data_IF_119855979628
#
_entry.id   IF_119855979628
#
_cell.length_a   1.000
_cell.length_b   1.000
_cell.length_c   1.000
_cell.angle_alpha   90.00
_cell.angle_beta   90.00
_cell.angle_gamma   90.00
#
_symmetry.space_group_name_H-M   'P 1'
#
loop_
_entity.id
_entity.type
_entity.pdbx_description
1 polymer ?
#
# COMPACT_ATOMS: atom_id res chain seq x y z
N UNK A 1 -6.09 8.58 -32.38
CA UNK A 1 -6.99 8.29 -31.90
C UNK A 1 -7.49 9.40 -31.28
N UNK A 2 -8.82 10.35 -31.03
CA UNK A 2 -8.98 11.78 -30.42
C UNK A 2 -9.32 11.32 -29.46
N UNK A 3 -9.41 10.12 -28.43
CA UNK A 3 -9.64 9.88 -27.10
C UNK A 3 -8.32 10.04 -26.34
N UNK A 4 -7.26 9.28 -27.19
CA UNK A 4 -5.59 9.67 -26.76
C UNK A 4 -5.22 10.61 -26.76
N UNK A 5 -5.37 11.34 -27.42
CA UNK A 5 -4.95 13.01 -27.71
C UNK A 5 -5.04 13.46 -26.87
N UNK A 6 -6.77 13.51 -26.65
CA UNK A 6 -7.07 14.19 -24.74
C UNK A 6 -6.95 13.75 -23.89
N UNK A 7 -6.38 12.15 -23.78
CA UNK A 7 -6.47 11.45 -22.49
C UNK A 7 -4.65 12.31 -21.83
N UNK A 8 -4.09 12.43 -22.94
CA UNK A 8 -2.78 13.06 -22.73
C UNK A 8 -2.56 14.89 -22.91
N UNK A 9 -3.40 15.10 -23.21
CA UNK A 9 -3.84 17.19 -22.60
C UNK A 9 -4.31 16.77 -21.54
N UNK A 10 -5.12 16.00 -20.99
CA UNK A 10 -6.11 16.54 -19.75
C UNK A 10 -5.51 15.69 -18.24
N UNK A 11 -4.77 14.46 -19.14
CA UNK A 11 -4.07 13.97 -17.14
C UNK A 11 -3.01 14.43 -16.42
N UNK A 12 -2.04 15.32 -16.85
CA UNK A 12 -1.69 16.62 -15.89
C UNK A 12 -2.93 17.00 -14.57
N UNK A 13 -4.40 17.54 -15.38
CA UNK A 13 -4.77 18.13 -14.66
C UNK A 13 -5.83 17.43 -13.55
N UNK A 14 -5.84 16.34 -14.06
CA UNK A 14 -6.29 14.83 -12.80
C UNK A 14 -6.06 15.40 -11.12
N UNK A 15 -7.06 15.47 -10.76
CA UNK A 15 -6.99 15.31 -9.41
C UNK A 15 -6.68 13.29 -8.83
N UNK A 16 -6.30 13.27 -7.56
CA UNK A 16 -5.90 11.57 -6.78
C UNK A 16 -7.11 11.03 -7.32
N UNK A 17 -8.54 11.12 -6.94
CA UNK A 17 -9.66 10.40 -7.04
C UNK A 17 -9.98 10.61 -8.35
N UNK A 18 -9.73 11.49 -9.61
CA UNK A 18 -10.26 11.51 -11.40
C UNK A 18 -9.13 10.06 -11.21
N UNK A 19 -7.80 10.12 -11.28
CA UNK A 19 -6.88 9.03 -11.67
C UNK A 19 -7.68 7.81 -11.09
N UNK A 20 -7.62 7.71 -9.82
CA UNK A 20 -8.26 6.21 -9.32
C UNK A 20 -9.20 6.25 -10.27
N UNK A 21 -10.52 6.81 -10.54
CA UNK A 21 -11.66 6.70 -10.82
C UNK A 21 -11.39 6.01 -12.49
N UNK A 22 -10.97 6.84 -13.32
CA UNK A 22 -10.40 6.60 -14.28
C UNK A 22 -9.81 5.03 -14.89
N UNK A 23 -8.77 4.50 -14.05
CA UNK A 23 -8.35 3.90 -13.86
C UNK A 23 -8.88 2.90 -13.68
N UNK A 24 -10.20 2.58 -12.36
CA UNK A 24 -11.02 2.00 -11.90
C UNK A 24 -12.05 1.49 -13.14
N UNK A 25 -12.46 2.51 -13.64
CA UNK A 25 -12.92 2.08 -14.64
C UNK A 25 -12.62 1.85 -15.96
N UNK A 26 -11.77 1.51 -16.48
CA UNK A 26 -10.69 1.20 -17.51
C UNK A 26 -10.62 -0.76 -17.19
N UNK A 27 -10.23 -0.45 -15.98
CA UNK A 27 -10.26 -2.44 -14.89
C UNK A 27 -11.34 -3.03 -15.05
N UNK A 28 -12.96 -2.09 -14.92
CA UNK A 28 -13.93 -2.94 -14.99
C UNK A 28 -14.53 -3.05 -16.17
N UNK A 29 -13.93 -2.31 -17.32
CA UNK A 29 -14.56 -2.46 -18.36
C UNK A 29 -13.31 -3.51 -19.22
N UNK A 30 -12.53 -3.82 -19.21
CA UNK A 30 -10.99 -4.72 -19.49
C UNK A 30 -10.87 -3.92 -20.99
N UNK A 31 -10.77 -2.77 -21.20
CA UNK A 31 -10.12 -1.97 -22.25
C UNK A 31 -8.96 -1.89 -22.33
N UNK A 32 -8.18 -2.59 -23.37
CA UNK A 32 -6.74 -2.79 -23.43
C UNK A 32 -6.67 -1.03 -23.77
N UNK A 33 -6.51 0.18 -22.92
CA UNK A 33 -6.06 1.01 -23.01
C UNK A 33 -5.14 1.88 -22.83
N UNK A 34 -3.64 0.85 -22.97
CA UNK A 34 -2.72 0.95 -22.37
C UNK A 34 -2.17 2.64 -22.29
N UNK A 35 -2.44 2.83 -23.87
CA UNK A 35 -1.93 4.58 -24.01
C UNK A 35 -2.16 5.42 -22.74
N UNK A 36 -3.33 5.77 -22.61
CA UNK A 36 -4.85 6.14 -21.81
C UNK A 36 -3.81 5.60 -20.03
N UNK A 37 -3.65 4.64 -20.25
CA UNK A 37 -3.10 4.41 -18.53
C UNK A 37 -2.08 4.31 -18.24
N UNK A 38 -1.22 4.94 -19.36
CA UNK A 38 0.61 5.15 -19.09
C UNK A 38 -0.03 6.32 -18.86
N UNK A 39 -0.43 7.20 -19.32
CA UNK A 39 -0.75 8.82 -19.11
C UNK A 39 -0.92 9.05 -17.46
N UNK A 40 -2.28 8.18 -17.20
CA UNK A 40 -3.06 8.72 -15.93
C UNK A 40 -1.77 7.52 -15.05
N UNK A 41 -1.15 6.52 -14.79
CA UNK A 41 -0.03 6.26 -14.26
C UNK A 41 1.66 7.16 -14.07
N UNK A 42 1.59 7.82 -15.49
CA UNK A 42 2.97 8.43 -15.40
C UNK A 42 2.39 9.30 -14.32
N UNK A 43 1.05 10.11 -14.44
CA UNK A 43 0.74 11.46 -13.41
C UNK A 43 0.92 11.01 -11.93
N UNK A 44 1.10 9.70 -11.51
CA UNK A 44 1.58 9.56 -10.27
C UNK A 44 3.65 9.65 -9.76
N UNK A 45 3.76 10.30 -11.03
CA UNK A 45 5.12 10.66 -10.58
C UNK A 45 5.47 12.00 -10.28
N UNK A 46 4.24 12.88 -10.55
CA UNK A 46 4.03 14.21 -9.95
C UNK A 46 3.71 14.36 -8.73
N UNK A 47 4.47 15.09 -8.12
CA UNK A 47 4.50 15.67 -6.76
C UNK A 47 2.91 15.97 -6.14
N UNK A 48 2.18 16.96 -6.98
CA UNK A 48 0.71 16.92 -6.44
C UNK A 48 0.23 16.34 -6.18
N UNK A 49 0.10 15.48 -6.91
CA UNK A 49 -0.85 14.04 -6.87
C UNK A 49 -0.30 13.32 -6.00
N UNK A 50 0.85 12.98 -5.59
CA UNK A 50 1.55 11.68 -4.62
C UNK A 50 0.86 12.05 -3.38
N UNK A 51 1.25 13.63 -3.07
CA UNK A 51 1.05 14.03 -1.82
C UNK A 51 -0.75 14.54 -1.46
N UNK A 52 -1.70 14.29 -2.38
CA UNK A 52 -2.68 14.40 -2.56
C UNK A 52 -3.61 13.08 -2.30
N UNK A 53 -2.82 11.88 -2.70
CA UNK A 53 -3.77 10.35 -2.35
C UNK A 53 -3.71 10.42 -0.87
N UNK A 54 -5.30 9.99 -0.22
CA UNK A 54 -5.19 9.31 0.66
C UNK A 54 -5.77 7.77 0.12
N UNK A 55 -6.01 7.03 1.47
CA UNK A 55 -5.77 5.96 1.66
C UNK A 55 -6.73 5.19 0.30
N UNK A 56 -7.73 5.70 0.39
CA UNK A 56 -8.82 4.93 -0.28
C UNK A 56 -8.46 5.16 -1.82
N UNK A 57 -8.06 6.38 -2.46
CA UNK A 57 -7.27 6.56 -4.10
C UNK A 57 -6.32 5.39 -4.47
N UNK A 58 -5.56 5.55 -3.16
CA UNK A 58 -3.79 4.55 -3.72
C UNK A 58 -4.31 3.21 -3.71
N UNK A 59 -4.92 2.38 -2.92
CA UNK A 59 -5.50 1.07 -2.76
C UNK A 59 -6.57 0.75 -4.12
N UNK A 60 -7.21 2.03 -4.44
CA UNK A 60 -8.17 1.31 -5.58
C UNK A 60 -7.34 1.92 -7.14
N UNK A 61 -5.98 2.43 -7.21
CA UNK A 61 -5.22 2.39 -8.25
C UNK A 61 -4.16 0.80 -7.89
N UNK A 62 -3.75 0.58 -7.37
CA UNK A 62 -3.62 -0.55 -6.68
C UNK A 62 -4.19 -1.65 -7.45
N UNK A 63 -5.09 -1.95 -7.09
CA UNK A 63 -6.42 -2.92 -7.41
C UNK A 63 -6.43 -3.19 -9.07
N UNK A 64 -6.95 -1.54 -9.21
CA UNK A 64 -6.78 -1.54 -10.72
C UNK A 64 -6.19 -1.60 -11.66
N UNK A 65 -4.66 -1.65 -11.62
CA UNK A 65 -3.37 -1.88 -12.22
C UNK A 65 -3.05 -3.49 -12.17
N UNK A 66 -4.07 -4.03 -11.05
CA UNK A 66 -3.25 -5.30 -10.45
C UNK A 66 -4.63 -6.32 -11.79
N UNK A 67 -5.76 -5.76 -11.70
CA UNK A 67 -6.76 -6.26 -12.41
C UNK A 67 -6.68 -6.30 -13.92
N UNK A 68 -6.14 -5.06 -14.64
CA UNK A 68 -5.15 -4.71 -15.64
C UNK A 68 -3.87 -5.60 -16.09
N UNK A 69 -3.46 -6.40 -15.27
CA UNK A 69 -2.46 -6.84 -15.10
C UNK A 69 -0.80 -6.21 -15.42
N UNK A 70 -1.18 -4.64 -15.09
CA UNK A 70 -0.01 -3.83 -15.53
C UNK A 70 1.03 -3.68 -14.20
N UNK A 71 2.47 -4.00 -14.67
CA UNK A 71 3.23 -3.76 -13.85
C UNK A 71 4.41 -2.91 -13.86
N UNK A 72 3.53 -1.45 -13.39
CA UNK A 72 4.42 -0.59 -13.07
C UNK A 72 5.25 -0.54 -12.08
N UNK A 73 6.52 -1.02 -11.47
CA UNK A 73 7.05 -1.00 -10.40
C UNK A 73 7.53 0.36 -9.55
N UNK A 74 7.24 1.57 -10.07
CA UNK A 74 7.32 2.62 -9.14
C UNK A 74 6.06 2.80 -8.92
N UNK A 75 4.76 2.73 -9.44
CA UNK A 75 3.76 3.11 -8.86
C UNK A 75 3.42 1.94 -7.40
N UNK A 76 3.38 0.93 -7.81
CA UNK A 76 3.66 -0.22 -6.89
C UNK A 76 4.21 0.13 -5.65
N UNK A 77 5.26 0.47 -5.53
CA UNK A 77 6.73 0.71 -4.20
C UNK A 77 5.93 2.43 -4.05
N UNK A 78 5.80 3.29 -4.59
CA UNK A 78 5.39 5.07 -4.22
C UNK A 78 3.74 4.28 -3.62
N UNK A 79 3.05 4.22 -4.12
CA UNK A 79 1.35 3.31 -3.57
C UNK A 79 1.58 2.84 -2.41
N UNK A 80 2.38 1.73 -1.84
CA UNK A 80 2.60 0.56 -0.89
C UNK A 80 3.13 1.55 0.16
N UNK A 81 4.33 2.15 -0.04
CA UNK A 81 5.19 2.93 0.46
C UNK A 81 4.31 4.42 1.54
N UNK A 82 3.62 4.81 0.64
CA UNK A 82 2.11 5.79 1.68
C UNK A 82 1.38 5.42 1.94
N UNK A 83 0.52 4.00 1.63
CA UNK A 83 -0.50 3.11 2.56
C UNK A 83 0.25 2.91 3.56
N UNK A 84 1.66 2.08 3.87
CA UNK A 84 2.82 1.84 4.78
C UNK A 84 2.17 2.60 5.73
N UNK A 85 2.75 4.02 5.59
CA UNK A 85 2.78 5.41 6.31
C UNK A 85 1.23 5.70 6.75
N UNK A 86 0.09 5.41 5.94
CA UNK A 86 -0.97 5.77 6.82
C UNK A 86 -1.43 4.32 7.38
N UNK A 87 -1.13 3.06 7.34
CA UNK A 87 -1.52 2.26 8.23
C UNK A 87 -0.19 2.26 9.42
N UNK A 88 0.76 2.35 9.33
CA UNK A 88 1.91 2.34 10.75
C UNK A 88 1.88 3.79 11.60
N UNK A 89 1.52 4.80 11.13
CA UNK A 89 1.72 6.12 11.50
C UNK A 89 0.85 6.00 12.81
N UNK A 90 1.27 6.77 14.16
CA UNK A 90 0.88 6.57 15.36
C UNK A 90 -0.24 7.85 15.52
N UNK A 91 -0.47 8.51 14.72
CA UNK A 91 -1.89 9.48 14.69
C UNK A 91 -2.99 9.24 13.79
N UNK A 92 -3.28 8.22 14.08
CA UNK A 92 -4.50 8.11 12.91
C UNK A 92 -5.75 7.71 13.76
N UNK A 93 -6.63 8.39 14.11
CA UNK A 93 -7.90 8.49 14.95
C UNK A 93 -8.53 7.25 14.10
N UNK A 94 -9.25 6.66 15.27
CA UNK A 94 -9.88 5.41 14.87
C UNK A 94 -10.89 5.23 14.26
N UNK A 95 -11.42 6.23 13.48
CA UNK A 95 -12.03 6.58 12.55
C UNK A 95 -11.52 6.35 11.32
N UNK A 96 -10.46 6.55 11.35
CA UNK A 96 -9.51 6.75 9.77
C UNK A 96 -8.71 5.75 8.97
N UNK A 97 -8.63 4.38 9.67
CA UNK A 97 -7.80 2.97 10.17
C UNK A 97 -8.49 2.48 8.40
N UNK A 98 -7.30 2.01 7.92
CA UNK A 98 -7.41 1.39 7.03
C UNK A 98 -8.08 -0.09 7.18
N UNK A 99 -9.43 -0.09 5.99
CA UNK A 99 -9.94 -1.27 6.22
C UNK A 99 -9.31 -2.53 5.62
N UNK A 100 -9.51 -3.40 6.49
CA UNK A 100 -8.66 -4.89 5.68
C UNK A 100 -8.77 -5.41 4.61
N UNK A 101 -10.23 -5.04 3.58
CA UNK A 101 -9.82 -4.64 2.34
C UNK A 101 -9.21 -4.11 1.45
N UNK A 102 -8.18 -3.00 2.07
CA UNK A 102 -7.22 -2.07 1.29
C UNK A 102 -6.11 -3.25 1.67
N UNK A 103 -5.85 -3.47 2.58
CA UNK A 103 -4.31 -4.71 2.84
C UNK A 103 -4.54 -5.42 1.92
N UNK A 104 -5.50 -6.35 2.14
CA UNK A 104 -5.83 -7.44 0.74
C UNK A 104 -5.39 -6.76 -0.76
N UNK A 105 -6.25 -5.78 -1.05
CA UNK A 105 -6.33 -4.98 -2.50
C UNK A 105 -4.50 -4.89 -2.67
N UNK A 106 -4.35 -4.25 -1.84
CA UNK A 106 -2.31 -4.37 -2.10
C UNK A 106 -2.02 -5.10 -2.16
N UNK A 107 -2.11 -6.95 -1.39
CA UNK A 107 -0.93 -7.83 -1.26
C UNK A 107 -1.64 -8.70 -2.56
N UNK A 108 -3.06 -8.66 -3.19
CA UNK A 108 -3.32 -9.34 -4.37
C UNK A 108 -2.88 -8.36 -5.35
N UNK A 109 -3.04 -7.34 -5.98
CA UNK A 109 -2.49 -6.32 -6.60
C UNK A 109 -1.08 -6.98 -6.88
N UNK A 110 -0.22 -7.17 -5.99
CA UNK A 110 1.55 -7.06 -6.45
C UNK A 110 1.49 -9.06 -6.93
N UNK A 111 0.93 -9.32 -6.08
CA UNK A 111 0.92 -10.90 -6.40
C UNK A 111 0.12 -11.33 -7.63
N UNK A 112 -0.52 -10.26 -8.10
CA UNK A 112 -1.29 -10.34 -9.26
C UNK A 112 -0.22 -9.78 -10.52
N UNK A 113 0.47 -8.81 -10.16
CA UNK A 113 1.56 -8.33 -11.66
C UNK A 113 3.17 -8.99 -11.54
N UNK A 114 2.98 -9.80 -10.46
CA UNK A 114 4.31 -11.06 -10.17
C UNK A 114 5.56 -9.84 -9.66
N UNK A 115 5.09 -9.13 -8.34
CA UNK A 115 5.78 -7.98 -7.71
C UNK A 115 5.87 -8.46 -6.21
N UNK A 116 7.08 -8.87 -5.42
CA UNK A 116 6.74 -9.23 -3.98
C UNK A 116 6.22 -8.18 -3.22
N UNK A 117 4.29 -9.12 -3.00
CA UNK A 117 3.78 -8.20 -1.59
C UNK A 117 4.27 -7.33 -0.23
N UNK A 118 4.14 -6.12 -0.09
CA UNK A 118 4.69 -5.89 0.76
C UNK A 118 4.38 -5.93 1.88
N UNK A 119 5.06 -6.77 2.88
CA UNK A 119 4.49 -7.68 3.96
C UNK A 119 4.57 -6.81 5.15
N UNK A 120 5.12 -5.81 5.30
CA UNK A 120 5.64 -4.39 6.20
C UNK A 120 3.92 -4.20 6.41
N UNK A 121 3.43 -4.35 5.71
CA UNK A 121 1.93 -3.30 5.69
C UNK A 121 0.81 -4.23 6.39
N UNK A 122 1.46 -5.57 6.51
CA UNK A 122 0.69 -6.62 6.87
C UNK A 122 0.74 -6.82 8.38
N UNK A 123 2.29 -6.67 8.35
CA UNK A 123 2.45 -6.50 10.14
C UNK A 123 2.40 -5.39 10.91
N UNK A 124 2.32 -4.38 10.28
CA UNK A 124 1.92 -3.12 11.13
C UNK A 124 0.55 -3.34 11.29
N UNK A 125 -0.29 -3.80 10.60
CA UNK A 125 -1.59 -3.30 10.29
C UNK A 125 -2.21 -4.79 11.86
N UNK A 126 -1.58 -5.97 11.53
CA UNK A 126 -1.50 -6.93 12.71
C UNK A 126 -0.97 -6.55 13.92
N UNK A 127 -0.01 -5.59 14.31
CA UNK A 127 0.77 -5.40 15.67
C UNK A 127 -0.47 -4.54 15.73
N UNK A 128 -0.88 -3.34 15.50
CA UNK A 128 -2.36 -2.38 15.39
C UNK A 128 -3.08 -2.96 15.91
N UNK A 129 -3.32 -3.70 15.54
CA UNK A 129 -5.12 -4.57 15.27
C UNK A 129 -4.89 -5.85 16.10
N UNK A 130 -4.35 -6.31 16.19
CA UNK A 130 -4.59 -7.97 17.13
C UNK A 130 -3.28 -7.76 17.98
N UNK A 131 -2.75 -7.30 18.44
CA UNK A 131 -1.42 -6.72 19.13
C UNK A 131 -0.32 -7.70 18.90
N UNK A 132 -0.71 -8.06 17.98
CA UNK A 132 0.49 -9.53 17.41
C UNK A 132 1.86 -8.57 17.63
N UNK A 133 2.69 -8.92 18.31
CA UNK A 133 4.05 -8.28 18.47
C UNK A 133 4.90 -9.71 17.65
N UNK A 134 5.71 -9.67 16.51
CA UNK A 134 6.26 -10.68 15.80
C UNK A 134 7.64 -11.10 17.22
N UNK A 135 7.03 -12.55 17.20
CA UNK A 135 8.03 -13.47 18.35
C UNK A 135 9.40 -13.32 17.62
N UNK A 136 10.31 -12.16 18.09
CA UNK A 136 11.49 -11.99 17.85
C UNK A 136 12.24 -13.15 17.92
N UNK A 137 12.77 -13.43 16.76
CA UNK A 137 13.87 -14.80 16.96
C UNK A 137 15.18 -14.39 17.42
N UNK A 138 15.20 -13.98 18.64
CA UNK A 138 16.32 -13.53 19.39
C UNK A 138 15.76 -14.10 21.30
N UNK A 139 15.56 -15.22 21.65
CA UNK A 139 15.09 -16.04 22.88
C UNK A 139 16.47 -16.42 22.94
N UNK A 140 17.80 -15.10 23.29
CA UNK A 140 18.76 -15.47 24.06
C UNK A 140 18.68 -16.09 25.38
N UNK A 141 19.01 -17.93 25.41
CA UNK A 141 18.54 -18.47 26.41
C UNK A 141 19.77 -18.27 27.85
N UNK A 142 20.57 -17.00 27.47
CA UNK A 142 21.61 -17.20 28.87
C UNK A 142 21.27 -15.82 29.68
N UNK A 143 20.41 -15.52 29.69
CA UNK A 143 20.03 -14.24 31.09
C UNK A 143 19.64 -14.99 32.05
N UNK A 144 18.79 -15.80 32.42
CA UNK A 144 18.48 -16.43 33.47
C UNK A 144 19.87 -17.17 34.47
N UNK A 145 20.29 -16.75 35.13
CA UNK A 145 20.82 -17.19 36.07
C UNK A 145 21.53 -15.78 37.18
N UNK A 146 21.05 -15.50 37.89
CA UNK A 146 21.00 -15.02 38.90
C UNK A 146 20.72 -15.68 40.09
N UNK A 147 22.12 -16.48 40.65
CA UNK A 147 21.78 -17.31 41.93
C UNK A 147 21.48 -16.18 43.23
N UNK A 148 20.52 -16.31 43.60
CA UNK A 148 19.85 -16.00 44.98
C UNK A 148 20.93 -16.72 45.90
N UNK A 149 22.09 -16.17 46.57
CA UNK A 149 22.55 -17.01 47.96
C UNK A 149 21.51 -16.50 49.14
N UNK A 150 21.02 -17.25 49.47
CA UNK A 150 20.05 -17.75 51.02
C UNK A 150 21.34 -17.93 51.99
N UNK A 151 21.25 -16.58 52.23
CA UNK A 151 22.17 -16.53 53.52
C UNK A 151 21.04 -17.46 55.25
N UNK A 152 22.20 -18.30 55.15
CA UNK A 152 21.40 -18.98 56.20
C UNK A 152 21.89 -18.26 57.92
N UNK A 153 21.24 -17.80 58.32
CA UNK A 153 21.16 -18.16 59.73
C UNK A 153 21.14 -18.55 60.31
N UNK A 154 22.23 -19.45 61.37
CA UNK A 154 22.06 -20.32 62.33
C UNK A 154 23.39 -19.80 63.35
#
# INVERSE_FOLDING_TARGET
EPLLMRAREVSPYFTAQETANCLWGLSRLKRDAYEVIFYLTKRLREEPLTRALKLQEATTILYSLGKLDIRDEYAFKTLSGLIFDMVGGSEVDSSNEPPPTAIAHVLWAHRQVHLPPPQEILNAWAKKKLGIVPIATSMNWEDEYEFVDFEADL
#
